data_IF_220347354121
#
_entry.id   IF_220347354121
#
_cell.length_a   1.000
_cell.length_b   1.000
_cell.length_c   1.000
_cell.angle_alpha   90.00
_cell.angle_beta   90.00
_cell.angle_gamma   90.00
#
_symmetry.space_group_name_H-M   'P 1'
#
loop_
_entity.id
_entity.type
_entity.pdbx_description
1 polymer ?
#
# COMPACT_ATOMS: atom_id res chain seq x y z
N UNK A 1 -8.46 14.79 34.14
CA UNK A 1 -8.11 14.84 32.76
C UNK A 1 -7.76 13.72 32.35
N UNK A 2 -8.98 12.41 31.74
CA UNK A 2 -8.70 11.42 31.90
C UNK A 2 -8.03 10.99 30.06
N UNK A 3 -7.29 10.88 29.71
CA UNK A 3 -6.99 10.69 28.05
C UNK A 3 -7.15 9.32 27.97
N UNK A 4 -8.48 9.47 27.33
CA UNK A 4 -8.54 8.47 26.21
C UNK A 4 -7.98 7.36 25.43
N UNK A 5 -6.88 7.11 25.65
CA UNK A 5 -5.85 6.09 25.62
C UNK A 5 -6.85 5.28 24.36
N UNK A 6 -7.76 5.76 22.98
CA UNK A 6 -8.49 4.68 22.55
C UNK A 6 -7.23 3.94 21.58
N UNK A 7 -7.09 2.41 22.56
CA UNK A 7 -5.97 1.38 22.35
C UNK A 7 -6.51 0.80 20.72
N UNK A 8 -5.91 1.27 20.04
CA UNK A 8 -5.93 0.86 18.73
C UNK A 8 -6.02 -0.82 18.93
N UNK A 9 -7.17 -1.71 18.78
CA UNK A 9 -7.46 -3.14 18.83
C UNK A 9 -6.43 -3.79 18.05
N UNK A 10 -5.17 -4.96 18.24
CA UNK A 10 -4.24 -4.85 16.91
C UNK A 10 -5.12 -6.30 16.29
N UNK A 11 -4.93 -6.19 14.85
CA UNK A 11 -5.38 -7.09 13.59
C UNK A 11 -4.99 -8.51 14.24
N UNK A 12 -5.72 -9.87 13.90
CA UNK A 12 -5.25 -10.76 14.13
C UNK A 12 -4.36 -11.40 12.89
N UNK A 13 -3.51 -12.09 13.24
CA UNK A 13 -2.68 -13.07 12.26
C UNK A 13 -3.61 -13.43 11.12
N UNK A 14 -4.80 -13.87 11.52
CA UNK A 14 -5.92 -14.09 9.87
C UNK A 14 -6.30 -12.99 9.35
N UNK A 15 -6.75 -11.57 9.87
CA UNK A 15 -6.68 -10.48 9.38
C UNK A 15 -5.97 -10.44 8.22
N UNK A 16 -4.61 -9.81 8.76
CA UNK A 16 -3.62 -9.71 8.40
C UNK A 16 -2.96 -10.49 6.76
N UNK A 17 -3.66 -12.28 7.03
CA UNK A 17 -3.00 -12.76 6.16
C UNK A 17 -4.70 -12.18 4.95
N UNK A 18 -5.69 -12.25 5.63
CA UNK A 18 -6.62 -12.11 4.90
C UNK A 18 -6.07 -10.97 3.34
N UNK A 19 -6.08 -9.64 4.21
CA UNK A 19 -4.91 -8.38 3.74
C UNK A 19 -3.91 -8.71 2.84
N UNK A 20 -3.33 -9.38 2.55
CA UNK A 20 -1.92 -10.05 1.71
C UNK A 20 -2.39 -10.81 1.36
N UNK A 21 -3.41 -11.88 1.02
CA UNK A 21 -4.25 -12.64 0.12
C UNK A 21 -4.31 -11.49 -0.79
N UNK A 22 -4.83 -10.74 -0.72
CA UNK A 22 -5.40 -9.72 -2.01
C UNK A 22 -4.19 -9.17 -2.62
N UNK A 23 -4.29 -8.80 -4.00
CA UNK A 23 -3.44 -7.93 -5.28
C UNK A 23 -3.48 -6.78 -4.84
N UNK A 24 -2.22 -6.02 -4.88
CA UNK A 24 -1.98 -4.89 -4.60
C UNK A 24 -3.11 -3.45 -4.74
N UNK A 25 -4.10 -3.62 -6.20
CA UNK A 25 -4.97 -3.08 -6.38
C UNK A 25 -6.15 -3.31 -5.85
N UNK A 26 -6.60 -4.31 -5.52
CA UNK A 26 -7.68 -4.60 -4.81
C UNK A 26 -7.53 -4.08 -2.88
N UNK A 27 -6.47 -4.22 -2.76
CA UNK A 27 -5.74 -3.26 -1.51
C UNK A 27 -6.12 -1.86 -0.97
N UNK A 28 -5.52 -1.30 -2.29
CA UNK A 28 -5.60 0.01 -2.54
C UNK A 28 -7.34 0.63 -2.67
N UNK A 29 -8.32 0.19 -3.39
CA UNK A 29 -9.23 0.37 -3.42
C UNK A 29 -10.23 0.17 -1.75
N UNK A 30 -9.78 -0.80 -1.31
CA UNK A 30 -10.28 -1.20 0.22
C UNK A 30 -9.85 -0.06 0.50
N UNK A 31 -8.23 0.44 0.98
CA UNK A 31 -8.10 1.43 1.63
C UNK A 31 -8.65 2.36 1.18
N UNK A 32 -9.03 3.59 -0.20
CA UNK A 32 -9.69 4.09 0.04
C UNK A 32 -10.73 4.39 0.16
N UNK A 33 -11.50 3.34 0.28
CA UNK A 33 -13.12 3.01 0.81
C UNK A 33 -12.67 3.70 2.23
N UNK A 34 -12.18 2.87 2.84
CA UNK A 34 -11.67 2.88 4.55
C UNK A 34 -11.95 4.31 4.40
N UNK A 35 -10.72 5.11 4.21
CA UNK A 35 -10.85 6.64 4.37
C UNK A 35 -11.39 7.27 3.85
N UNK A 36 -12.20 7.08 2.79
CA UNK A 36 -13.73 7.85 2.42
C UNK A 36 -14.90 7.86 3.30
N UNK A 37 -15.00 6.51 3.89
CA UNK A 37 -16.09 6.02 5.10
C UNK A 37 -15.91 6.88 6.35
N UNK A 38 -14.45 6.62 6.73
CA UNK A 38 -13.89 8.03 7.88
C UNK A 38 -14.09 8.95 7.57
N UNK A 39 -13.69 9.81 6.14
CA UNK A 39 -13.89 11.17 6.38
C UNK A 39 -15.24 11.95 6.24
N UNK A 40 -16.08 10.60 5.57
CA UNK A 40 -17.56 11.18 5.43
C UNK A 40 -17.92 11.20 6.69
N UNK A 41 -17.54 10.86 7.92
CA UNK A 41 -18.15 10.14 9.13
C UNK A 41 -19.67 9.57 9.25
N UNK A 42 -19.36 9.14 8.08
CA UNK A 42 -20.70 7.92 7.50
C UNK A 42 -20.62 6.36 8.79
N UNK A 43 -19.86 6.59 10.10
CA UNK A 43 -18.92 5.71 10.46
C UNK A 43 -19.48 5.81 12.13
N UNK A 44 -19.99 5.68 12.92
CA UNK A 44 -20.12 6.19 14.77
C UNK A 44 -18.69 5.82 15.20
N UNK A 45 -17.95 5.13 14.70
CA UNK A 45 -16.76 5.03 15.58
C UNK A 45 -15.41 4.88 14.51
N UNK A 46 -15.60 5.99 14.09
CA UNK A 46 -14.11 5.94 12.75
C UNK A 46 -12.57 5.12 13.13
N UNK A 47 -12.22 5.46 14.56
CA UNK A 47 -11.28 4.88 15.07
C UNK A 47 -11.07 3.55 15.41
N UNK A 48 -12.18 2.62 15.52
CA UNK A 48 -12.08 1.49 15.67
C UNK A 48 -11.20 0.60 13.93
N UNK A 49 -11.44 1.48 12.89
CA UNK A 49 -11.39 0.77 11.83
C UNK A 49 -9.38 1.47 10.93
N UNK A 50 -8.84 2.11 12.10
CA UNK A 50 -7.34 3.13 11.89
C UNK A 50 -6.53 1.30 12.06
N UNK A 51 -6.79 0.35 13.07
CA UNK A 51 -5.86 -0.59 12.57
C UNK A 51 -6.05 -1.01 10.96
N UNK A 52 -7.09 -1.33 10.39
CA UNK A 52 -7.18 -2.15 9.30
C UNK A 52 -6.70 -1.29 8.12
N UNK A 53 -7.28 0.10 8.32
CA UNK A 53 -6.53 1.47 7.02
C UNK A 53 -4.94 1.58 7.38
N UNK A 54 -4.48 1.48 8.59
CA UNK A 54 -3.05 1.16 8.90
C UNK A 54 -2.26 0.21 8.34
N UNK A 55 -3.25 -1.15 8.42
CA UNK A 55 -2.25 -2.23 8.07
C UNK A 55 -2.35 -2.07 6.64
N UNK A 56 -3.05 -1.93 5.95
CA UNK A 56 -3.61 -1.68 4.29
C UNK A 56 -2.35 -0.39 3.72
N UNK A 57 -2.43 0.77 4.62
CA UNK A 57 -1.44 1.60 4.13
C UNK A 57 -0.04 0.68 4.08
N UNK A 58 0.62 0.11 5.36
CA UNK A 58 1.88 -0.49 5.25
C UNK A 58 2.36 -2.16 4.66
N UNK A 59 0.50 -2.24 4.30
CA UNK A 59 0.99 -3.75 3.42
C UNK A 59 1.85 -3.75 2.66
N UNK A 60 2.02 -2.61 1.09
CA UNK A 60 2.96 -2.12 0.53
C UNK A 60 3.08 -0.46 0.07
N UNK A 61 4.22 -0.35 -0.73
CA UNK A 61 4.08 1.05 -0.89
C UNK A 61 3.67 2.01 -2.12
N UNK A 62 3.15 0.81 -3.16
CA UNK A 62 2.30 1.04 -3.81
C UNK A 62 0.63 1.84 -2.89
N UNK A 63 0.42 0.96 -2.35
CA UNK A 63 -0.70 1.45 -1.61
C UNK A 63 -1.07 2.70 -0.69
N UNK A 64 0.46 2.53 -0.11
CA UNK A 64 0.42 3.77 0.63
C UNK A 64 0.51 4.79 -0.21
N UNK A 65 1.09 4.73 -1.30
CA UNK A 65 0.83 6.51 -1.88
C UNK A 65 -0.20 6.35 -2.77
N UNK A 66 -0.98 5.42 -2.99
CA UNK A 66 -2.43 5.33 -3.66
C UNK A 66 -3.05 6.41 -2.41
N UNK A 67 -3.45 5.95 -1.53
CA UNK A 67 -4.04 6.42 -0.14
C UNK A 67 -3.43 7.69 -0.01
N UNK A 68 -2.37 7.76 -0.26
CA UNK A 68 -1.69 9.58 0.06
C UNK A 68 -2.15 10.62 -1.10
N UNK A 69 -1.89 10.01 -2.16
CA UNK A 69 -2.78 10.69 -2.88
C UNK A 69 -4.04 11.11 -2.77
N UNK A 70 -4.98 10.10 -2.81
CA UNK A 70 -6.59 10.26 -2.65
C UNK A 70 -6.70 10.84 -1.53
N UNK A 71 -6.10 11.02 -0.01
CA UNK A 71 -6.10 11.88 0.92
C UNK A 71 -6.00 13.89 0.54
N UNK A 72 -5.19 13.68 -0.32
CA UNK A 72 -4.59 14.97 -0.78
C UNK A 72 -5.97 15.82 -1.38
N UNK A 73 -6.75 15.13 -2.49
CA UNK A 73 -7.99 15.36 -2.67
C UNK A 73 -9.08 16.33 -1.74
N UNK A 74 -8.96 16.26 -0.42
CA UNK A 74 -9.67 16.76 0.28
C UNK A 74 -9.43 17.04 2.02
N UNK A 75 -9.78 18.13 2.22
CA UNK A 75 -9.44 18.75 4.11
C UNK A 75 -9.40 17.16 5.20
N UNK A 76 -11.16 16.72 4.34
CA UNK A 76 -11.41 15.72 5.55
C UNK A 76 -10.19 14.70 5.56
N UNK A 77 -9.99 13.78 4.17
CA UNK A 77 -9.33 12.66 3.74
C UNK A 77 -8.22 13.26 4.48
N UNK A 78 -7.64 14.31 4.18
CA UNK A 78 -5.72 14.33 4.86
C UNK A 78 -5.98 14.66 6.35
N UNK A 79 -7.15 15.18 7.22
CA UNK A 79 -7.37 14.90 8.27
C UNK A 79 -7.27 13.78 9.21
N UNK A 80 -8.29 12.59 8.21
CA UNK A 80 -7.74 11.00 8.76
C UNK A 80 -6.40 10.61 8.71
N UNK A 81 -5.25 11.06 7.98
CA UNK A 81 -3.95 10.01 7.67
C UNK A 81 -3.13 11.11 8.71
N UNK A 82 -3.96 12.39 9.47
CA UNK A 82 -3.15 13.29 9.74
C UNK A 82 -4.25 12.23 11.34
N UNK A 83 -4.65 12.22 11.79
CA UNK A 83 -4.90 11.87 13.22
C UNK A 83 -4.68 10.66 13.18
N UNK A 84 -4.35 9.66 11.79
CA UNK A 84 -4.15 8.25 11.93
C UNK A 84 -2.73 8.10 12.25
N UNK A 85 -2.09 8.94 11.75
CA UNK A 85 -0.39 8.81 12.28
C UNK A 85 -0.67 9.49 13.78
N UNK A 86 -1.09 10.83 14.23
CA UNK A 86 -1.16 11.00 15.50
C UNK A 86 -1.65 10.62 16.93
N UNK A 87 -2.76 9.25 16.79
CA UNK A 87 -3.16 7.96 17.66
C UNK A 87 -2.42 6.75 17.12
N UNK A 88 -1.67 6.85 16.02
CA UNK A 88 -1.13 5.42 16.17
C UNK A 88 -0.11 4.85 17.33
N UNK A 89 -0.13 3.45 17.20
CA UNK A 89 0.85 3.25 18.46
C UNK A 89 2.46 3.41 17.94
N UNK A 90 3.85 3.92 18.61
CA UNK A 90 4.55 3.76 18.05
C UNK A 90 5.34 2.99 17.17
N UNK A 91 4.97 2.03 17.12
CA UNK A 91 5.30 0.99 15.73
C UNK A 91 4.58 1.14 14.67
N UNK A 92 3.54 1.69 14.32
CA UNK A 92 3.26 2.25 13.07
C UNK A 92 3.01 3.42 12.70
N UNK A 93 3.80 4.90 13.82
CA UNK A 93 4.03 5.96 13.87
C UNK A 93 5.01 5.97 12.58
N UNK A 94 5.90 6.09 12.62
CA UNK A 94 7.05 5.94 11.24
C UNK A 94 7.06 5.50 10.04
N UNK A 95 5.75 4.40 10.08
CA UNK A 95 5.05 3.76 8.10
C UNK A 95 3.80 4.97 8.33
N UNK A 96 4.19 5.43 8.87
CA UNK A 96 2.43 6.18 8.40
C UNK A 96 3.11 7.88 8.68
N UNK A 97 4.23 7.95 8.64
CA UNK A 97 4.44 9.81 8.58
C UNK A 97 4.58 10.01 7.77
N UNK A 98 4.96 9.43 6.51
CA UNK A 98 5.37 10.04 5.18
C UNK A 98 4.25 10.41 4.61
N UNK A 99 2.62 9.29 5.04
CA UNK A 99 1.21 10.19 4.37
C UNK A 99 0.66 11.51 4.96
N UNK A 100 0.97 10.91 6.40
CA UNK A 100 1.13 12.52 6.86
C UNK A 100 1.69 13.82 7.11
N UNK A 101 3.04 13.76 6.80
CA UNK A 101 3.53 14.41 6.10
C UNK A 101 3.16 15.16 4.92
N UNK A 102 2.99 14.27 3.28
CA UNK A 102 2.28 14.79 2.35
C UNK A 102 0.99 15.63 2.38
N UNK A 103 0.38 15.06 3.41
CA UNK A 103 -1.52 15.86 3.20
C UNK A 103 -1.11 17.18 4.35
N UNK A 104 0.21 17.04 4.94
CA UNK A 104 0.48 18.59 5.58
C UNK A 104 0.84 19.33 4.97
N UNK A 105 1.96 18.81 3.61
CA UNK A 105 2.43 19.82 2.41
C UNK A 105 1.40 19.99 1.34
N UNK A 106 0.46 19.10 1.30
CA UNK A 106 -0.58 19.52 0.20
C UNK A 106 -1.59 20.80 0.44
N UNK A 107 -1.29 21.12 2.03
CA UNK A 107 -2.42 22.06 3.09
C UNK A 107 -1.47 23.21 3.15
N UNK A 108 -0.14 23.12 2.25
CA UNK A 108 0.99 24.20 2.57
C UNK A 108 1.44 24.51 3.81
N UNK A 109 0.85 23.16 5.06
CA UNK A 109 1.81 23.59 6.47
C UNK A 109 3.30 22.71 6.22
N UNK A 110 4.27 23.11 5.82
CA UNK A 110 5.60 22.88 5.75
C UNK A 110 5.79 22.47 6.83
N UNK A 111 5.78 23.47 8.09
CA UNK A 111 6.37 23.64 9.49
C UNK A 111 5.45 22.37 9.85
N UNK A 112 4.70 21.71 10.13
CA UNK A 112 4.46 20.54 10.07
C UNK A 112 4.87 19.15 9.70
N UNK A 113 4.55 19.19 8.31
CA UNK A 113 5.32 18.65 7.61
C UNK A 113 6.92 17.52 7.67
N UNK A 114 7.78 18.75 8.43
CA UNK A 114 9.43 18.77 8.08
C UNK A 114 9.78 17.72 9.25
N UNK A 115 8.99 18.13 10.02
CA UNK A 115 9.59 16.68 11.26
C UNK A 115 9.11 15.82 11.17
N UNK A 116 7.95 15.54 10.19
CA UNK A 116 7.74 13.69 9.61
C UNK A 116 8.55 13.82 8.68
N UNK A 117 8.90 14.47 8.09
CA UNK A 117 9.90 13.60 6.78
C UNK A 117 11.34 13.48 7.40
N UNK A 118 12.33 13.85 8.20
CA UNK A 118 13.44 14.13 8.47
C UNK A 118 13.64 12.79 9.57
N UNK A 119 12.63 12.25 9.95
CA UNK A 119 12.57 11.25 10.99
C UNK A 119 11.91 9.64 10.33
N UNK A 120 11.39 10.07 8.52
CA UNK A 120 11.44 8.83 7.95
C UNK A 120 12.79 8.04 7.56
N UNK A 121 12.75 6.73 8.62
CA UNK A 121 14.12 5.72 8.13
C UNK A 121 14.65 5.84 6.92
N UNK A 122 15.97 5.82 6.53
CA UNK A 122 16.12 5.86 5.07
C UNK A 122 15.80 4.39 4.20
N UNK A 123 15.51 3.63 4.93
CA UNK A 123 14.89 2.70 4.00
C UNK A 123 13.73 2.65 3.24
N UNK A 124 13.02 3.32 3.24
CA UNK A 124 11.61 4.19 3.19
C UNK A 124 12.18 5.19 2.54
N UNK A 125 12.79 5.96 2.59
CA UNK A 125 13.55 7.02 2.14
C UNK A 125 13.57 7.28 -0.08
N UNK A 126 13.89 5.75 -0.49
CA UNK A 126 14.49 5.47 -2.06
C UNK A 126 12.37 6.33 -2.44
N UNK A 127 11.40 6.36 -1.88
CA UNK A 127 10.74 6.61 -2.69
C UNK A 127 10.54 8.16 -2.92
N UNK A 128 9.32 8.45 -3.87
CA UNK A 128 9.85 10.26 -4.50
C UNK A 128 9.60 10.66 -3.82
N UNK A 129 8.38 10.47 -2.77
CA UNK A 129 8.08 11.39 -1.96
C UNK A 129 9.07 12.52 -1.23
N UNK A 130 9.72 11.37 -0.81
CA UNK A 130 10.61 12.23 0.70
C UNK A 130 11.46 13.18 -0.27
N UNK A 131 12.06 12.70 -1.24
CA UNK A 131 13.10 13.90 -2.01
C UNK A 131 12.16 14.97 -2.76
N UNK A 132 11.01 14.57 -3.35
CA UNK A 132 9.85 16.06 -3.60
C UNK A 132 9.06 16.91 -2.65
N UNK A 133 9.10 16.31 -1.66
CA UNK A 133 9.02 17.09 -0.71
C UNK A 133 9.86 17.89 -0.22
N UNK A 134 11.09 17.67 0.13
CA UNK A 134 12.53 18.07 0.45
C UNK A 134 12.46 19.38 -0.63
N UNK A 135 12.53 18.88 -1.95
CA UNK A 135 12.51 19.76 -2.84
C UNK A 135 11.52 20.71 -3.30
N UNK A 136 10.56 20.94 -2.50
CA UNK A 136 9.31 21.34 -2.71
C UNK A 136 9.56 22.40 -1.92
N UNK A 137 9.85 22.41 -0.57
CA UNK A 137 10.23 23.06 1.00
C UNK A 137 11.74 24.33 -0.27
N UNK A 138 11.73 23.81 -0.51
CA UNK A 138 13.74 24.49 -1.48
C UNK A 138 12.56 25.37 -2.69
N UNK A 139 12.05 25.01 -3.27
CA UNK A 139 11.71 25.36 -4.68
C UNK A 139 10.29 25.88 -4.99
N UNK A 140 9.38 25.55 -4.23
CA UNK A 140 7.60 25.38 -4.77
C UNK A 140 7.60 26.48 -3.45
N UNK A 141 7.32 28.28 -4.10
CA UNK A 141 6.83 29.22 -3.52
C UNK A 141 5.12 29.00 -2.72
N UNK A 142 4.83 27.87 -3.40
CA UNK A 142 2.96 27.67 -2.74
C UNK A 142 2.40 26.78 -2.81
N UNK A 143 1.52 26.08 -1.82
CA UNK A 143 1.14 24.62 -1.88
C UNK A 143 0.25 24.32 -3.05
N UNK A 144 -0.07 25.40 -4.01
CA UNK A 144 -0.58 24.89 -5.68
C UNK A 144 0.69 24.22 -6.55
N UNK A 145 1.80 24.75 -6.42
CA UNK A 145 2.69 24.13 -7.11
C UNK A 145 3.52 22.99 -6.51
N UNK A 146 2.93 23.08 -5.40
CA UNK A 146 3.38 21.27 -4.57
C UNK A 146 2.17 20.28 -5.55
N UNK A 147 1.03 20.87 -5.51
CA UNK A 147 0.14 20.03 -6.30
C UNK A 147 0.14 20.15 -7.64
N UNK A 148 0.66 20.11 -8.15
CA UNK A 148 0.49 20.64 -9.59
C UNK A 148 2.15 20.10 -10.19
N UNK A 149 3.20 19.85 -9.53
CA UNK A 149 4.09 19.28 -9.69
C UNK A 149 4.33 17.73 -9.06
N UNK A 150 4.18 18.03 -8.08
CA UNK A 150 4.25 16.21 -7.27
C UNK A 150 3.16 15.05 -7.53
N UNK A 151 1.89 16.34 -6.94
CA UNK A 151 0.71 15.31 -6.58
C UNK A 151 0.44 14.97 -8.13
N UNK A 152 0.64 15.69 -9.12
CA UNK A 152 -0.15 14.82 -10.28
C UNK A 152 0.73 14.34 -11.04
N UNK A 153 2.05 14.56 -11.23
CA UNK A 153 2.94 13.48 -11.35
C UNK A 153 2.80 11.77 -10.86
N UNK A 154 2.78 12.21 -9.80
CA UNK A 154 2.41 11.05 -9.25
C UNK A 154 1.20 9.99 -9.80
N UNK A 155 0.01 10.58 -9.66
CA UNK A 155 -1.07 10.41 -10.07
C UNK A 155 -1.27 10.00 -11.54
N UNK A 156 -0.01 10.08 -12.16
CA UNK A 156 -0.02 9.96 -13.39
C UNK A 156 1.11 8.02 -13.36
N UNK A 157 1.66 8.38 -12.21
CA UNK A 157 2.99 7.15 -12.69
C UNK A 157 2.11 5.98 -11.75
N UNK A 158 1.22 6.06 -10.98
CA UNK A 158 0.88 4.90 -10.18
C UNK A 158 -0.02 3.75 -10.67
N UNK A 159 -0.94 4.14 -11.43
CA UNK A 159 -1.72 3.50 -12.25
C UNK A 159 -1.19 2.02 -13.11
N UNK A 160 0.08 2.40 -14.11
CA UNK A 160 0.81 1.55 -14.53
C UNK A 160 1.83 0.59 -13.36
N UNK A 161 2.14 1.28 -12.41
CA UNK A 161 2.89 0.56 -11.52
C UNK A 161 1.97 -0.17 -10.94
N UNK A 162 0.81 -0.25 -10.44
CA UNK A 162 -0.20 -0.88 -9.96
C UNK A 162 -0.42 -1.84 -10.54
N UNK A 163 -0.60 -1.83 -12.03
CA UNK A 163 -0.85 -2.75 -13.09
C UNK A 163 0.42 -4.31 -13.31
N UNK A 164 1.88 -3.50 -12.98
CA UNK A 164 2.72 -4.25 -13.32
C UNK A 164 2.61 -5.49 -11.67
N UNK A 165 2.46 -4.51 -10.87
CA UNK A 165 2.36 -5.30 -9.14
C UNK A 165 1.55 -6.49 -9.75
N UNK A 166 0.37 -6.26 -9.99
CA UNK A 166 -0.73 -7.20 -9.75
C UNK A 166 -0.45 -8.56 -11.04
N UNK A 167 0.28 -7.95 -12.23
CA UNK A 167 0.52 -8.96 -12.76
C UNK A 167 1.71 -9.79 -11.92
N UNK A 168 2.62 -9.30 -11.37
CA UNK A 168 3.70 -9.86 -10.27
C UNK A 168 3.40 -10.70 -9.32
N UNK A 169 1.97 -10.35 -8.75
CA UNK A 169 1.19 -10.98 -7.65
C UNK A 169 0.78 -12.89 -8.32
N UNK A 170 -0.25 -11.87 -9.23
CA UNK A 170 -0.50 -13.48 -9.82
C UNK A 170 0.19 -14.51 -10.58
N UNK A 171 1.61 -13.58 -11.34
CA UNK A 171 2.57 -15.15 -11.47
C UNK A 171 3.00 -15.77 -10.15
N UNK A 172 3.31 -14.89 -9.41
CA UNK A 172 3.83 -15.46 -7.82
C UNK A 172 2.78 -16.58 -7.06
N UNK A 173 1.68 -16.21 -7.20
CA UNK A 173 0.77 -17.08 -6.56
C UNK A 173 0.81 -18.21 -8.01
N UNK A 174 0.10 -18.14 -8.67
CA UNK A 174 0.50 -19.04 -9.57
C UNK A 174 1.75 -20.28 -9.39
N UNK A 175 3.11 -19.50 -9.29
CA UNK A 175 4.30 -20.10 -9.02
C UNK A 175 3.92 -21.16 -7.80
N UNK A 176 3.41 -20.46 -6.64
CA UNK A 176 3.49 -21.07 -5.31
C UNK A 176 2.13 -22.14 -5.42
N UNK A 177 1.40 -22.39 -6.30
CA UNK A 177 0.28 -23.11 -6.96
C UNK A 177 0.87 -24.06 -7.93
N UNK A 178 1.85 -23.85 -8.53
CA UNK A 178 2.35 -24.99 -9.36
C UNK A 178 3.62 -25.73 -9.03
N UNK A 179 3.95 -25.87 -7.95
CA UNK A 179 4.96 -26.37 -7.37
C UNK A 179 3.89 -27.07 -5.93
N UNK A 180 3.40 -28.64 -5.96
CA UNK A 180 2.97 -29.25 -5.07
C UNK A 180 4.48 -29.88 -4.40
N UNK A 181 4.18 -29.96 -2.68
CA UNK A 181 5.27 -30.34 -2.14
C UNK A 181 5.23 -31.70 -1.94
N UNK A 182 6.88 -32.36 -3.04
CA UNK A 182 6.52 -33.08 -3.13
C UNK A 182 8.15 -33.61 -4.12
N UNK A 183 8.96 -33.19 -3.69
CA UNK A 183 10.13 -34.17 -3.62
C UNK A 183 10.67 -35.03 -2.90
N UNK A 184 10.09 -35.73 -2.58
CA UNK A 184 11.00 -37.02 -1.94
C UNK A 184 11.93 -37.36 -2.74
N UNK A 185 13.48 -36.94 -2.36
CA UNK A 185 14.43 -37.22 -2.56
C UNK A 185 14.82 -38.52 -2.05
N UNK A 186 14.30 -39.63 -3.08
CA UNK A 186 14.80 -40.47 -3.31
C UNK A 186 16.73 -40.61 -3.18
N UNK A 187 17.43 -41.41 -2.05
CA UNK A 187 18.58 -41.48 -2.15
C UNK A 187 19.77 -41.67 -3.52
N UNK A 188 19.20 -41.66 -4.42
CA UNK A 188 19.69 -42.21 -5.44
C UNK A 188 20.25 -41.36 -7.26
N UNK A 189 19.85 -39.92 -6.51
CA UNK A 189 20.01 -38.89 -7.75
C UNK A 189 19.78 -39.37 -8.89
N UNK A 190 19.40 -40.32 -9.29
CA UNK A 190 18.75 -40.00 -11.06
C UNK A 190 17.88 -39.72 -11.56
N UNK A 191 17.29 -38.41 -12.58
CA UNK A 191 16.65 -37.55 -13.03
C UNK A 191 15.94 -38.56 -14.45
N UNK A 192 14.37 -39.01 -14.33
CA UNK A 192 14.22 -39.33 -15.37
C UNK A 192 14.00 -37.89 -16.32
N UNK A 193 14.39 -38.28 -17.55
CA UNK A 193 14.65 -37.80 -18.76
C UNK A 193 12.26 -37.35 -18.92
N UNK A 194 11.79 -36.56 -18.83
CA UNK A 194 10.66 -36.14 -19.42
C UNK A 194 11.02 -36.01 -21.18
N UNK A 195 10.24 -37.01 -21.82
CA UNK A 195 10.38 -36.57 -23.08
C UNK A 195 8.47 -35.63 -23.31
N UNK A 196 8.99 -34.94 -24.23
CA UNK A 196 7.26 -34.12 -24.69
C UNK A 196 6.44 -35.05 -25.15
N UNK A 197 5.42 -34.56 -24.68
CA UNK A 197 4.06 -35.30 -25.18
C UNK A 197 4.08 -35.13 -26.95
N UNK A 198 4.06 -36.27 -27.73
CA UNK A 198 3.62 -35.99 -28.81
C UNK A 198 1.82 -36.04 -28.77
N UNK A 199 2.00 -35.27 -30.30
CA UNK A 199 0.60 -34.39 -30.74
C UNK A 199 -0.71 -35.83 -30.86
N UNK A 200 -1.63 -35.81 -30.64
CA UNK A 200 -2.46 -36.87 -31.47
C UNK A 200 -3.20 -36.58 -32.33
N UNK A 201 -2.65 -37.42 -33.29
CA UNK A 201 -3.14 -37.54 -35.01
C UNK A 201 -4.36 -38.27 -34.75
N UNK A 202 -5.78 -37.83 -34.27
CA UNK A 202 -6.95 -38.77 -34.03
C UNK A 202 -7.60 -38.49 -35.83
N UNK A 203 -7.06 -39.13 -36.59
CA UNK A 203 -7.79 -39.53 -38.07
C UNK A 203 -8.84 -40.69 -37.73
N UNK A 204 -9.69 -41.21 -37.71
CA UNK A 204 -10.03 -41.87 -37.96
C UNK A 204 -12.05 -41.97 -38.35
N UNK A 205 -12.13 -41.44 -39.85
CA UNK A 205 -13.17 -41.31 -40.90
C UNK A 205 -13.22 -42.91 -40.21
N UNK A 206 -14.76 -43.42 -40.46
CA UNK A 206 -15.35 -44.49 -40.64
C UNK A 206 -16.63 -44.79 -40.12
N UNK A 207 -17.65 -44.09 -41.07
CA UNK A 207 -18.72 -45.10 -41.57
C UNK A 207 -19.83 -44.04 -42.75
#
# INVERSE_FOLDING_TARGET
>A
MSQNHTTWKPLTDSELHEIQAHRPSVRSTEASYLLQSIASGSIEEPTSLYPRLAALITSSPLVRDQVTLDATQTPAKSGVLQDLHNTAPATHQQNLALPAAVTYAAQGNYRAAMPLINNIPTHDADGPWRETITQARLTMASPEAFKTTVIDSFAADLPPRLEVADAVYDRNKYRQASFPAGRDTDATGITPKHEPPTPDTGNELEK
#
